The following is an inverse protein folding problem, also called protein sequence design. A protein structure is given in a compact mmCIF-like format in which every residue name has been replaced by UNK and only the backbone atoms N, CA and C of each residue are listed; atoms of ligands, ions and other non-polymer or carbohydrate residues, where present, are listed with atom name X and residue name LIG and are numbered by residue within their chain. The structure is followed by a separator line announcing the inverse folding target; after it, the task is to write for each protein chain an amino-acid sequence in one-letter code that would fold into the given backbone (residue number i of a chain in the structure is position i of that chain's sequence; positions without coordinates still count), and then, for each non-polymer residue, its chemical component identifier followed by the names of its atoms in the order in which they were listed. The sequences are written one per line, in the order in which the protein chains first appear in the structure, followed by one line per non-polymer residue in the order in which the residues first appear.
data_IF_865499655864
#
_entry.id   IF_865499655864
#
_cell.length_a   1.000
_cell.length_b   1.000
_cell.length_c   1.000
_cell.angle_alpha   90.00
_cell.angle_beta   90.00
_cell.angle_gamma   90.00
#
_symmetry.space_group_name_H-M   'P 1'
#
loop_
_entity.id
_entity.type
_entity.pdbx_description
1 polymer ?
#
# COMPACT_ATOMS: atom_id res chain seq x y z
N UNK A 1 -20.58 19.57 -5.39
CA UNK A 1 -19.69 19.88 -6.11
C UNK A 1 -18.45 20.07 -5.46
N UNK A 2 -18.70 21.20 -5.26
CA UNK A 2 -17.05 22.18 -4.45
C UNK A 2 -16.65 21.40 -3.41
N UNK A 3 -17.50 20.81 -2.70
CA UNK A 3 -16.96 20.14 -1.70
C UNK A 3 -16.45 18.81 -1.68
N UNK A 4 -16.56 18.53 -2.16
CA UNK A 4 -16.02 16.71 -3.32
C UNK A 4 -14.66 17.09 -3.46
N UNK A 5 -13.95 18.19 -4.08
CA UNK A 5 -12.79 18.45 -4.47
C UNK A 5 -11.69 18.96 -3.81
N UNK A 6 -12.60 19.85 -3.08
CA UNK A 6 -11.89 19.92 -1.51
C UNK A 6 -11.43 18.64 -0.76
N UNK A 7 -11.80 17.85 -0.43
CA UNK A 7 -11.82 16.74 0.33
C UNK A 7 -10.88 15.73 -0.31
N UNK A 8 -10.86 15.70 -1.96
CA UNK A 8 -10.13 14.73 -2.67
C UNK A 8 -8.77 15.84 -2.52
N UNK A 9 -8.59 16.72 -2.78
CA UNK A 9 -7.20 17.71 -3.06
C UNK A 9 -6.92 17.81 -1.44
N UNK A 10 -7.60 17.87 -0.32
CA UNK A 10 -6.75 17.72 0.70
C UNK A 10 -6.15 16.72 1.09
N UNK A 11 -7.10 15.39 0.85
CA UNK A 11 -6.17 14.42 1.35
C UNK A 11 -5.42 13.59 0.23
N UNK A 12 -5.01 14.53 -0.58
CA UNK A 12 -3.75 14.09 -1.69
C UNK A 12 -2.77 15.09 -1.17
N UNK A 13 -3.01 16.82 -0.65
CA UNK A 13 -2.12 17.06 -0.39
C UNK A 13 -1.56 16.51 1.19
N UNK A 14 -2.70 16.17 2.35
CA UNK A 14 -2.34 15.36 3.37
C UNK A 14 -1.32 14.36 3.00
N UNK A 15 -1.53 13.41 2.23
CA UNK A 15 -0.49 11.94 1.70
C UNK A 15 0.37 12.84 0.85
N UNK A 16 0.88 13.24 0.03
CA UNK A 16 1.86 13.97 -0.58
C UNK A 16 2.98 14.38 0.59
N UNK A 17 2.86 15.53 1.81
CA UNK A 17 2.82 15.85 2.76
C UNK A 17 3.77 15.09 3.95
N UNK A 18 2.79 14.15 4.20
CA UNK A 18 3.62 12.70 5.09
C UNK A 18 4.41 11.98 4.35
N UNK A 19 4.59 11.72 3.05
CA UNK A 19 5.33 11.19 2.30
C UNK A 19 6.66 12.14 2.32
N UNK A 20 6.47 13.12 2.00
CA UNK A 20 7.82 14.28 1.77
C UNK A 20 8.57 14.03 3.31
N UNK A 21 7.65 14.65 4.21
CA UNK A 21 7.89 13.98 5.81
C UNK A 21 9.09 13.25 6.23
N UNK A 22 8.94 11.89 5.67
CA UNK A 22 9.04 10.92 5.74
C UNK A 22 10.47 10.38 5.00
N UNK A 23 10.58 11.12 3.55
CA UNK A 23 11.38 10.93 3.02
C UNK A 23 12.76 11.70 3.23
N UNK A 24 12.33 13.08 4.33
CA UNK A 24 13.34 14.18 4.74
C UNK A 24 13.84 13.60 5.99
N UNK A 25 13.18 12.86 6.81
CA UNK A 25 13.69 12.61 8.09
C UNK A 25 13.17 10.82 8.77
N UNK A 26 14.44 10.93 8.66
CA UNK A 26 14.53 9.41 9.22
C UNK A 26 14.43 8.73 10.20
N UNK A 27 14.30 9.50 11.80
CA UNK A 27 13.40 9.15 12.67
C UNK A 27 12.39 8.41 12.57
N UNK A 28 11.09 8.83 12.14
CA UNK A 28 9.98 8.98 12.33
C UNK A 28 9.76 8.41 10.62
N UNK A 29 10.17 8.27 9.62
CA UNK A 29 9.86 7.97 8.14
C UNK A 29 9.10 6.35 8.07
N UNK A 30 9.76 5.10 9.25
CA UNK A 30 8.87 4.18 8.88
C UNK A 30 7.39 4.94 9.63
N UNK A 31 6.86 4.86 10.39
CA UNK A 31 5.80 5.48 10.86
C UNK A 31 5.04 6.53 10.27
N UNK A 32 5.37 7.17 9.44
CA UNK A 32 4.45 8.51 8.74
C UNK A 32 4.42 7.55 7.42
N UNK A 33 5.40 6.69 6.99
CA UNK A 33 4.86 6.03 5.87
C UNK A 33 3.63 4.83 5.92
N UNK A 34 3.89 4.30 7.52
CA UNK A 34 2.55 3.68 7.57
C UNK A 34 1.19 4.43 7.16
N UNK A 35 1.23 5.04 7.11
CA UNK A 35 -0.61 6.14 7.64
C UNK A 35 -0.49 6.94 6.35
N UNK A 36 0.16 6.65 5.39
CA UNK A 36 0.44 7.77 3.90
C UNK A 36 -0.36 7.47 3.27
N UNK A 37 -1.39 6.29 3.16
CA UNK A 37 -1.84 5.52 2.13
C UNK A 37 -3.73 6.36 3.02
N UNK A 38 -3.40 6.36 4.03
CA UNK A 38 -4.80 6.76 5.06
C UNK A 38 -5.57 7.53 4.61
N UNK A 39 -5.34 8.93 3.93
CA UNK A 39 -6.05 9.83 3.30
C UNK A 39 -6.80 9.56 2.26
N UNK A 40 -5.79 8.97 1.47
CA UNK A 40 -6.66 8.62 -0.22
C UNK A 40 -7.38 7.39 -0.21
N UNK A 41 -7.16 6.79 0.78
CA UNK A 41 -8.25 5.48 1.42
C UNK A 41 -9.47 6.16 2.27
N UNK A 42 -9.75 6.94 2.59
CA UNK A 42 -10.69 7.47 3.97
C UNK A 42 -11.50 8.29 2.80
N UNK A 43 -10.45 9.42 1.67
CA UNK A 43 -11.29 10.28 1.05
C UNK A 43 -12.48 9.73 -0.44
N UNK A 44 -11.57 8.36 -0.70
CA UNK A 44 -12.31 7.03 -1.56
C UNK A 44 -13.50 6.36 -0.90
N UNK A 45 -13.13 6.02 0.20
CA UNK A 45 -14.39 5.12 1.04
C UNK A 45 -15.29 5.83 1.55
N UNK A 46 -15.48 7.20 1.79
CA UNK A 46 -15.92 7.95 2.48
C UNK A 46 -16.83 8.83 1.59
N UNK A 47 -16.22 9.08 0.32
CA UNK A 47 -16.87 10.70 -0.80
C UNK A 47 -16.95 9.73 -2.47
N UNK A 48 -16.16 8.34 -2.71
CA UNK A 48 -16.27 7.31 -3.95
C UNK A 48 -15.53 7.63 -4.58
N UNK A 49 -15.17 6.61 -5.87
CA UNK A 49 -14.11 6.62 -6.88
C UNK A 49 -13.26 8.05 -7.24
N UNK A 50 -14.42 8.43 -7.44
CA UNK A 50 -13.71 9.78 -8.04
C UNK A 50 -12.99 10.52 -7.52
N UNK A 51 -13.34 10.72 -6.22
CA UNK A 51 -12.25 11.58 -4.94
C UNK A 51 -11.13 11.02 -4.63
N UNK A 52 -10.57 9.10 -4.37
CA UNK A 52 -9.60 8.92 -4.70
C UNK A 52 -9.02 8.82 -5.99
N UNK A 53 -9.25 8.76 -7.39
CA UNK A 53 -8.68 9.44 -8.11
C UNK A 53 -7.94 10.57 -8.28
N UNK A 54 -8.90 11.70 -7.72
CA UNK A 54 -8.64 12.77 -7.70
C UNK A 54 -7.54 13.14 -6.58
N UNK A 55 -7.57 12.51 -5.74
CA UNK A 55 -6.69 12.82 -4.57
C UNK A 55 -5.32 12.05 -5.20
N UNK A 56 -5.42 10.97 -5.20
CA UNK A 56 -4.21 10.28 -5.83
C UNK A 56 -3.13 11.25 -7.14
N UNK A 57 -4.14 11.74 -7.91
CA UNK A 57 -3.35 12.73 -9.04
C UNK A 57 -2.77 13.93 -8.31
N UNK A 58 -3.74 14.27 -7.36
CA UNK A 58 -2.76 15.62 -6.52
C UNK A 58 -1.82 15.46 -5.73
N UNK A 59 -2.15 14.67 -4.70
CA UNK A 59 -0.59 13.95 -4.56
C UNK A 59 0.63 13.31 -5.05
N UNK A 60 0.30 12.75 -6.29
CA UNK A 60 1.38 12.80 -6.90
C UNK A 60 1.95 14.41 -7.06
N UNK A 61 0.79 14.95 -8.10
CA UNK A 61 1.94 15.87 -8.82
C UNK A 61 2.22 16.87 -7.59
N UNK A 62 2.06 17.10 -6.67
CA UNK A 62 2.41 17.68 -5.16
C UNK A 62 3.65 17.23 -4.91
N UNK A 63 3.76 15.57 -4.73
CA UNK A 63 5.23 14.76 -4.64
C UNK A 63 6.24 14.99 -5.63
N UNK A 64 5.79 15.14 -6.97
CA UNK A 64 6.56 15.37 -7.98
C UNK A 64 7.46 16.84 -7.88
N UNK A 65 6.39 18.05 -7.54
CA UNK A 65 6.46 19.05 -7.17
C UNK A 65 7.60 19.37 -6.01
N UNK A 66 7.34 18.38 -5.04
CA UNK A 66 8.00 19.19 -3.45
C UNK A 66 9.17 17.73 -3.70
N UNK A 67 9.34 17.04 -4.41
CA UNK A 67 10.66 16.11 -4.21
C UNK A 67 11.18 15.92 -5.52
N UNK A 68 11.17 15.98 -7.04
CA UNK A 68 11.23 15.74 -7.79
C UNK A 68 10.40 14.56 -8.34
N UNK A 69 10.92 14.24 -10.01
CA UNK A 69 10.07 13.14 -10.20
C UNK A 69 10.30 12.01 -9.92
N UNK A 70 11.61 11.41 -9.68
CA UNK A 70 11.68 10.03 -9.35
C UNK A 70 11.27 9.67 -7.82
N UNK A 71 11.49 10.70 -6.49
CA UNK A 71 9.99 9.94 -5.49
C UNK A 71 8.61 10.37 -5.89
N UNK A 72 8.26 11.22 -6.74
CA UNK A 72 7.30 11.38 -6.78
C UNK A 72 6.41 10.38 -7.64
N UNK A 73 7.49 9.78 -8.73
CA UNK A 73 7.20 8.10 -9.20
C UNK A 73 6.97 7.13 -8.21
N UNK A 74 8.33 7.31 -7.09
CA UNK A 74 7.69 6.21 -6.08
C UNK A 74 6.51 6.16 -5.60
N UNK A 75 5.99 7.30 -5.17
CA UNK A 75 4.69 7.87 -4.37
C UNK A 75 3.94 7.24 -5.34
N UNK A 76 3.69 7.54 -6.94
CA UNK A 76 2.80 7.37 -7.36
C UNK A 76 2.76 5.94 -7.55
N UNK A 77 3.50 5.16 -7.64
CA UNK A 77 3.33 3.80 -7.74
C UNK A 77 3.07 2.85 -6.60
N UNK A 78 3.97 3.17 -5.64
CA UNK A 78 3.74 2.62 -4.30
C UNK A 78 2.60 2.90 -3.23
N UNK A 79 2.00 3.81 -3.70
CA UNK A 79 0.51 4.83 -2.92
C UNK A 79 -0.46 4.89 -3.31
N UNK A 80 -0.21 6.13 -4.52
CA UNK A 80 -1.59 6.86 -5.01
C UNK A 80 -2.09 5.77 -5.87
N UNK A 81 -1.34 5.22 -6.88
CA UNK A 81 -2.28 4.29 -7.93
C UNK A 81 -2.65 3.07 -6.68
N UNK A 82 -2.35 2.35 -6.20
CA UNK A 82 -2.48 1.59 -5.40
C UNK A 82 -3.41 0.98 -4.71
N UNK A 83 -3.56 2.76 -3.80
CA UNK A 83 -4.52 3.18 -2.76
C UNK A 83 -6.06 3.19 -4.22
N UNK A 84 -5.90 4.15 -4.96
CA UNK A 84 -6.96 4.08 -6.31
C UNK A 84 -7.73 2.65 -6.80
N UNK A 85 -6.58 1.95 -7.00
CA UNK A 85 -6.86 0.67 -7.02
C UNK A 85 -7.96 0.07 -6.21
N UNK A 86 -7.17 -0.21 -5.14
CA UNK A 86 -8.23 -1.06 -4.16
C UNK A 86 -9.41 -0.30 -3.54
N UNK A 87 -9.07 0.78 -3.20
CA UNK A 87 -10.56 1.59 -3.18
C UNK A 87 -11.81 1.40 -4.50
N UNK A 88 -11.23 1.46 -5.68
CA UNK A 88 -12.41 1.29 -7.07
C UNK A 88 -12.66 -0.34 -6.59
N UNK A 89 -11.77 -1.21 -6.75
CA UNK A 89 -12.45 -2.62 -6.32
C UNK A 89 -13.59 -2.76 -5.03
N UNK A 90 -12.80 -2.11 -4.14
CA UNK A 90 -13.69 -2.34 -2.82
C UNK A 90 -15.54 -1.10 -3.05
N UNK A 91 -15.48 -0.85 -3.67
CA UNK A 91 -16.45 0.10 -4.02
C UNK A 91 -17.25 -0.34 -5.18
N UNK A 92 -16.56 -1.24 -5.82
CA UNK A 92 -17.55 -2.66 -7.12
C UNK A 92 -18.71 -2.94 -6.23
N UNK A 93 -20.14 -2.86 -6.97
CA UNK A 93 -21.29 -3.45 -6.85
C UNK A 93 -21.75 -4.03 -7.89
N UNK A 94 -22.38 -5.00 -7.80
CA UNK A 94 -23.06 -5.10 -9.06
C UNK A 94 -25.29 -5.40 -8.11
N UNK A 95 -26.11 -5.34 -8.83
CA UNK A 95 -27.38 -5.34 -8.36
C UNK A 95 -27.89 -6.98 -8.47
N UNK A 96 -28.05 -7.66 -7.84
CA UNK A 96 -28.61 -9.38 -7.86
C UNK A 96 -29.81 -9.76 -7.43
N UNK A 97 -30.36 -10.71 -7.82
CA UNK A 97 -31.72 -11.41 -7.61
C UNK A 97 -31.28 -11.65 -5.78
N UNK A 98 -32.15 -11.55 -4.71
CA UNK A 98 -32.34 -11.51 -3.58
C UNK A 98 -32.39 -12.82 -3.48
N UNK A 99 -31.75 -14.23 -3.00
CA UNK A 99 -31.75 -15.43 -2.87
C UNK A 99 -33.04 -15.79 -1.65
N UNK A 100 -33.44 -14.97 -0.70
CA UNK A 100 -33.75 -14.96 0.38
C UNK A 100 -35.50 -14.59 -0.03
N UNK A 101 -35.75 -13.65 -0.94
CA UNK A 101 -37.29 -12.63 -1.38
C UNK A 101 -37.38 -13.33 -2.86
N UNK A 102 -37.86 -13.88 -3.58
CA UNK A 102 -38.17 -13.51 -4.98
C UNK A 102 -38.80 -12.34 -5.17
N UNK A 103 -38.16 -12.08 -6.27
CA UNK A 103 -38.70 -10.58 -7.61
C UNK A 103 -38.08 -9.27 -6.64
N UNK A 104 -37.33 -9.23 -5.22
CA UNK A 104 -36.28 -8.10 -4.99
C UNK A 104 -34.85 -8.54 -5.72
N UNK A 105 -34.39 -7.19 -5.39
CA UNK A 105 -33.26 -6.90 -6.16
C UNK A 105 -32.12 -6.90 -4.83
N UNK A 106 -30.81 -7.09 -4.40
CA UNK A 106 -29.93 -7.34 -3.44
C UNK A 106 -28.33 -6.51 -3.92
N UNK A 107 -27.93 -5.77 -3.28
CA UNK A 107 -26.38 -5.17 -3.75
C UNK A 107 -25.56 -6.27 -3.51
N UNK A 108 -24.66 -7.06 -4.11
CA UNK A 108 -23.58 -7.65 -3.96
C UNK A 108 -22.28 -6.91 -4.02
N UNK A 109 -21.09 -6.45 -2.88
CA UNK A 109 -20.09 -5.71 -3.46
C UNK A 109 -19.00 -7.01 -3.29
N UNK A 110 -18.05 -6.11 -4.28
CA UNK A 110 -16.39 -6.98 -4.73
C UNK A 110 -16.07 -7.61 -2.94
N UNK A 111 -16.30 -8.80 -3.25
CA UNK A 111 -15.77 -10.04 -2.03
C UNK A 111 -14.40 -9.86 -1.45
N UNK A 112 -14.32 -9.40 -0.13
CA UNK A 112 -12.91 -9.21 0.47
C UNK A 112 -12.29 -9.81 0.11
N UNK A 113 -11.96 -11.29 -0.04
CA UNK A 113 -10.92 -12.37 -0.51
C UNK A 113 -10.40 -11.80 -1.49
N UNK A 114 -11.07 -11.41 -2.06
CA UNK A 114 -10.42 -10.63 -3.97
C UNK A 114 -9.84 -9.73 -3.89
N UNK A 115 -10.52 -8.75 -2.86
CA UNK A 115 -9.85 -7.15 -2.88
C UNK A 115 -8.22 -7.75 -1.73
N UNK A 116 -8.05 -9.27 -1.12
CA UNK A 116 -6.94 -9.43 -0.68
C UNK A 116 -6.03 -9.74 -1.56
N UNK A 117 -6.44 -10.86 -2.60
CA UNK A 117 -5.73 -11.16 -3.76
C UNK A 117 -4.95 -10.16 -4.62
N UNK A 118 -6.00 -9.09 -4.85
CA UNK A 118 -5.55 -8.13 -5.62
C UNK A 118 -4.67 -6.86 -5.22
N UNK A 119 -4.73 -6.79 -3.68
CA UNK A 119 -3.69 -6.42 -2.71
C UNK A 119 -2.15 -6.79 -2.99
N UNK A 120 -2.19 -8.80 -2.69
CA UNK A 120 -1.04 -9.44 -2.84
C UNK A 120 -0.52 -9.24 -4.57
N UNK A 121 -1.20 -9.05 -5.46
CA UNK A 121 -0.56 -9.00 -6.95
C UNK A 121 0.11 -7.69 -6.58
N UNK A 122 -0.76 -6.70 -6.53
CA UNK A 122 -0.27 -5.06 -6.28
C UNK A 122 1.22 -5.40 -5.72
N UNK A 123 1.20 -5.68 -4.44
CA UNK A 123 2.86 -6.27 -3.67
C UNK A 123 3.55 -7.10 -4.36
N UNK A 124 3.37 -7.90 -5.13
CA UNK A 124 4.33 -8.58 -6.31
C UNK A 124 5.29 -7.44 -6.95
N UNK A 125 3.94 -6.85 -7.85
CA UNK A 125 4.49 -5.49 -8.89
C UNK A 125 5.49 -4.60 -8.11
N UNK A 126 5.22 -4.27 -6.94
CA UNK A 126 6.04 -2.94 -6.03
C UNK A 126 6.63 -3.50 -5.54
N UNK A 127 7.25 -4.84 -5.21
CA UNK A 127 8.52 -5.42 -4.94
C UNK A 127 9.68 -5.63 -5.60
N UNK A 128 8.59 -6.21 -7.27
CA UNK A 128 9.50 -5.81 -9.03
C UNK A 128 10.13 -4.78 -8.60
N UNK A 129 9.24 -3.65 -8.68
CA UNK A 129 9.54 -2.23 -9.46
C UNK A 129 10.54 -1.49 -8.11
N UNK A 130 10.38 -1.75 -6.88
CA UNK A 130 11.41 -1.18 -6.12
C UNK A 130 12.82 -1.83 -5.91
N UNK A 131 12.73 -3.28 -6.29
CA UNK A 131 14.07 -4.26 -6.46
C UNK A 131 14.22 -3.51 -8.02
N UNK A 132 13.73 -3.37 -9.13
CA UNK A 132 14.81 -2.70 -10.22
C UNK A 132 15.31 -0.94 -10.04
N UNK A 133 14.42 -0.59 -9.05
CA UNK A 133 14.97 0.70 -9.06
C UNK A 133 16.16 0.51 -7.86
N UNK A 134 16.62 -0.06 -7.00
CA UNK A 134 17.64 -0.84 -5.58
C UNK A 134 18.74 -1.09 -7.23
N UNK A 135 18.75 -1.86 -7.91
CA UNK A 135 19.55 -2.29 -9.23
C UNK A 135 18.81 -2.97 -10.33
N UNK A 136 18.97 -2.16 -11.39
CA UNK A 136 18.07 -3.10 -12.68
C UNK A 136 19.23 -4.39 -13.14
N UNK A 137 20.47 -4.62 -12.71
CA UNK A 137 20.64 -5.85 -12.68
C UNK A 137 21.35 -6.60 -11.28
N UNK A 138 21.93 -7.71 -11.74
CA UNK A 138 22.09 -8.18 -9.77
C UNK A 138 23.27 -7.70 -9.49
N UNK A 139 24.21 -7.03 -10.28
CA UNK A 139 25.75 -6.56 -9.96
C UNK A 139 25.10 -5.31 -9.03
N UNK A 140 24.54 -4.16 -9.54
CA UNK A 140 23.91 -2.93 -9.14
C UNK A 140 22.96 -3.69 -7.53
N UNK A 141 22.21 -4.45 -7.93
CA UNK A 141 21.24 -4.84 -6.94
C UNK A 141 22.40 -5.27 -5.90
N UNK A 142 23.11 -5.85 -5.90
CA UNK A 142 24.44 -6.88 -4.95
C UNK A 142 25.09 -5.68 -4.39
N UNK A 143 25.98 -4.69 -5.09
CA UNK A 143 26.38 -3.73 -4.45
C UNK A 143 25.58 -2.38 -3.36
N UNK A 144 24.04 -2.19 -4.01
CA UNK A 144 23.31 -1.82 -3.02
C UNK A 144 22.72 -2.20 -1.99
N UNK A 145 22.72 -3.08 -1.44
CA UNK A 145 22.43 -4.14 -0.80
C UNK A 145 24.19 -4.29 0.51
N UNK A 146 25.66 -4.54 -0.49
CA UNK A 146 26.48 -4.00 0.18
C UNK A 146 26.75 -2.55 0.87
N UNK A 147 26.21 -1.35 0.29
CA UNK A 147 26.21 -0.35 0.60
C UNK A 147 24.93 -0.08 1.76
N UNK A 148 24.56 -1.03 2.10
CA UNK A 148 23.01 -0.75 3.17
C UNK A 148 23.76 -1.55 4.45
N UNK A 149 24.57 -2.62 4.44
CA UNK A 149 25.28 -3.51 5.11
C UNK A 149 25.58 -2.57 6.56
N UNK A 150 26.63 -1.45 6.28
CA UNK A 150 26.85 -0.89 7.44
C UNK A 150 25.70 -0.40 8.59
N UNK A 151 24.40 0.30 7.77
CA UNK A 151 23.11 0.52 8.29
C UNK A 151 22.43 -0.63 8.89
N UNK A 152 22.20 -1.86 8.32
CA UNK A 152 21.41 -2.51 9.36
C UNK A 152 22.30 -3.39 10.15
N UNK A 153 23.87 -3.63 10.19
CA UNK A 153 24.57 -3.97 11.63
C UNK A 153 24.26 -2.55 12.50
N UNK A 154 24.21 -1.24 12.26
CA UNK A 154 24.09 -0.60 13.58
C UNK A 154 22.35 -0.32 13.82
N UNK A 155 21.70 -1.16 12.82
CA UNK A 155 19.90 -1.57 13.66
C UNK A 155 19.79 -2.63 14.23
N UNK A 156 20.30 -3.47 14.07
CA UNK A 156 20.42 -5.15 14.80
C UNK A 156 21.11 -4.72 16.18
N UNK A 157 22.02 -3.82 16.59
CA UNK A 157 22.70 -3.27 17.74
C UNK A 157 23.45 -4.66 18.40
N UNK A 158 24.29 -5.27 17.19
CA UNK A 158 24.92 -6.52 17.27
C UNK A 158 26.54 -6.38 18.13
N UNK A 159 27.17 -6.86 18.74
CA UNK A 159 28.68 -6.37 18.95
C UNK A 159 29.82 -7.06 17.55
N UNK A 160 30.83 -6.40 17.27
CA UNK A 160 31.51 -6.08 16.07
C UNK A 160 32.13 -7.52 16.12
N UNK A 161 32.25 -8.54 17.24
CA UNK A 161 33.04 -9.98 17.56
C UNK A 161 32.15 -10.73 16.98
N UNK A 162 30.61 -10.65 16.82
CA UNK A 162 29.82 -11.22 15.76
C UNK A 162 29.87 -11.79 14.22
N UNK A 163 30.45 -10.24 14.31
CA UNK A 163 30.22 -9.97 12.54
C UNK A 163 31.53 -10.65 11.84
N UNK A 164 31.55 -11.96 11.82
CA UNK A 164 32.27 -12.68 11.29
C UNK A 164 32.77 -12.42 9.64
N UNK A 165 33.53 -13.04 8.71
CA UNK A 165 33.19 -12.48 7.29
C UNK A 165 32.12 -13.55 6.92
N UNK A 166 31.90 -14.71 7.73
CA UNK A 166 31.07 -15.82 6.93
C UNK A 166 29.41 -15.41 7.62
N UNK A 167 29.27 -14.77 8.71
CA UNK A 167 28.19 -13.97 9.17
C UNK A 167 27.69 -12.62 8.27
N UNK A 168 28.78 -11.91 8.05
CA UNK A 168 28.45 -11.11 6.95
C UNK A 168 28.15 -11.48 5.54
N UNK A 169 28.71 -12.97 5.26
CA UNK A 169 28.20 -13.28 3.74
C UNK A 169 27.00 -13.74 3.59
N UNK A 170 26.83 -15.22 5.07
CA UNK A 170 25.22 -15.19 5.09
C UNK A 170 23.51 -14.39 5.24
N UNK A 171 24.53 -13.05 6.06
CA UNK A 171 23.35 -11.68 6.11
C UNK A 171 23.35 -11.66 4.79
N UNK A 172 24.40 -11.27 3.50
CA UNK A 172 24.37 -10.63 2.12
C UNK A 172 23.64 -11.53 1.09
N UNK A 173 23.77 -12.92 1.55
CA UNK A 173 22.81 -13.66 0.67
C UNK A 173 21.64 -13.69 1.02
N UNK A 174 21.58 -13.76 2.50
CA UNK A 174 19.90 -13.71 3.16
C UNK A 174 18.96 -12.42 2.63
N UNK A 175 19.49 -11.76 2.30
CA UNK A 175 19.00 -10.07 2.36
C UNK A 175 19.06 -10.38 0.37
N UNK A 176 19.53 -10.36 -0.44
CA UNK A 176 19.86 -10.38 -1.32
C UNK A 176 18.06 -11.37 -2.33
N UNK A 177 17.98 -13.10 -1.15
CA UNK A 177 16.70 -13.45 -1.61
C UNK A 177 15.90 -12.97 -0.88
N UNK A 178 16.23 -12.51 0.32
CA UNK A 178 14.18 -12.09 1.00
C UNK A 178 13.70 -10.95 0.96
N UNK A 179 14.73 -9.79 0.46
CA UNK A 179 14.32 -8.52 0.48
C UNK A 179 13.04 -8.42 -0.62
N UNK A 180 13.09 -8.74 -1.57
CA UNK A 180 11.85 -9.00 -2.26
C UNK A 180 10.33 -9.29 -2.02
N UNK A 181 10.21 -10.47 -0.67
CA UNK A 181 9.80 -10.96 -0.35
C UNK A 181 9.06 -9.86 0.83
N UNK A 182 10.17 -9.49 1.67
CA UNK A 182 9.97 -8.43 2.53
C UNK A 182 9.20 -7.31 2.58
N UNK A 183 9.86 -6.62 1.36
CA UNK A 183 9.07 -5.55 0.94
C UNK A 183 7.51 -5.50 0.56
N UNK A 184 7.04 -6.66 -0.16
CA UNK A 184 5.82 -7.51 -0.51
C UNK A 184 4.72 -7.88 0.72
N UNK A 185 5.42 -8.17 1.95
CA UNK A 185 4.89 -8.13 3.12
C UNK A 185 4.45 -7.09 3.79
N UNK A 186 5.39 -5.87 3.60
CA UNK A 186 5.30 -5.21 4.56
C UNK A 186 4.57 -4.07 3.84
N UNK A 187 4.24 -3.85 2.30
CA UNK A 187 3.72 -3.11 1.55
C UNK A 187 2.13 -3.31 1.55
N UNK A 188 1.93 -5.25 1.68
CA UNK A 188 0.35 -5.71 1.49
C UNK A 188 -0.42 -5.41 3.00
N UNK A 189 0.67 -5.51 4.30
CA UNK A 189 0.58 -5.26 5.98
C UNK A 189 -0.07 -3.66 5.53
N UNK A 190 0.57 -2.66 4.67
CA UNK A 190 0.69 -1.47 5.05
C UNK A 190 -0.91 -1.13 4.31
N UNK A 191 -0.58 -1.55 3.10
CA UNK A 191 -2.20 -1.44 2.68
C UNK A 191 -3.74 -1.93 3.19
N UNK A 192 -3.31 -2.97 3.55
CA UNK A 192 -4.82 -3.57 4.13
C UNK A 192 -4.91 -3.21 5.29
N UNK A 193 -4.32 -2.94 6.62
CA UNK A 193 -4.31 -1.64 7.72
C UNK A 193 -4.70 -0.26 7.08
N UNK A 194 -4.52 0.14 6.50
CA UNK A 194 -5.05 1.48 5.81
C UNK A 194 -6.10 1.32 5.56
N UNK A 195 -6.53 0.37 4.62
CA UNK A 195 -8.33 -0.06 3.86
C UNK A 195 -9.11 -0.43 4.77
N UNK A 196 -8.30 -1.09 6.08
CA UNK A 196 -9.28 -1.20 7.34
C UNK A 196 -9.32 -0.23 8.39
N UNK A 197 -8.77 0.54 8.46
CA UNK A 197 -8.60 1.76 9.17
C UNK A 197 -9.19 2.70 8.76
N UNK A 198 -9.32 2.96 7.25
CA UNK A 198 -10.18 3.94 6.91
C UNK A 198 -11.59 3.37 6.66
N UNK A 199 -11.83 2.21 6.60
CA UNK A 199 -13.20 1.77 6.45
C UNK A 199 -13.91 1.90 7.84
N UNK A 200 -12.93 1.69 8.68
CA UNK A 200 -13.65 1.68 10.09
C UNK A 200 -13.58 3.31 10.57
N UNK A 201 -12.89 4.26 9.96
CA UNK A 201 -12.69 5.80 10.31
C UNK A 201 -14.18 5.95 9.36
N UNK A 202 -14.57 5.39 8.68
CA UNK A 202 -15.75 5.76 7.38
C UNK A 202 -16.92 5.94 8.12
N UNK A 203 -17.19 4.40 8.71
CA UNK A 203 -18.46 3.45 9.05
C UNK A 203 -18.75 4.35 10.35
N UNK A 204 -17.66 4.60 10.52
CA UNK A 204 -17.86 5.43 12.37
C UNK A 204 -18.57 6.70 12.43
N UNK A 205 -17.91 7.69 11.30
CA UNK A 205 -18.53 8.93 11.16
C UNK A 205 -19.84 8.95 10.00
N UNK A 206 -20.32 7.77 9.99
CA UNK A 206 -21.75 7.53 9.09
C UNK A 206 -21.64 8.12 7.57
N UNK A 207 -20.12 8.03 6.69
CA UNK A 207 -20.12 8.31 5.41
C UNK A 207 -19.23 7.04 4.67
N UNK A 208 -20.18 6.15 5.40
CA UNK A 208 -19.15 4.37 4.36
C UNK A 208 -20.16 4.21 3.36
N UNK A 209 -19.60 4.61 2.42
CA UNK A 209 -20.46 4.38 1.29
C UNK A 209 -20.57 2.89 0.68
N UNK A 210 -20.05 1.80 1.69
CA UNK A 210 -19.94 0.27 1.75
C UNK A 210 -20.43 -0.22 3.03
N UNK A 211 -21.32 -1.52 3.10
CA UNK A 211 -21.49 -2.06 4.48
C UNK A 211 -19.85 -2.48 4.77
N UNK A 212 -19.07 -2.41 5.81
CA UNK A 212 -18.15 -2.45 6.51
C UNK A 212 -18.06 -4.85 6.23
N UNK A 213 -17.77 -5.00 5.30
CA UNK A 213 -17.35 -6.63 5.78
C UNK A 213 -16.82 -7.13 7.01
N UNK A 214 -17.74 -8.37 6.62
CA UNK A 214 -17.33 -9.32 8.43
C UNK A 214 -16.27 -10.15 8.03
N UNK A 215 -15.33 -10.08 8.49
CA UNK A 215 -13.87 -10.74 8.45
C UNK A 215 -14.00 -12.25 8.74
N UNK A 216 -15.31 -12.47 9.57
CA UNK A 216 -15.41 -13.54 9.71
C UNK A 216 -15.57 -14.94 8.47
N UNK A 217 -16.31 -14.47 7.84
CA UNK A 217 -16.76 -14.90 6.32
C UNK A 217 -15.62 -14.21 4.94
N UNK A 218 -14.61 -14.40 5.21
CA UNK A 218 -13.49 -13.70 4.49
C UNK A 218 -13.23 -15.32 3.91
N UNK A 219 -13.44 -15.33 2.52
CA UNK A 219 -13.21 -16.55 1.67
C UNK A 219 -11.92 -16.10 0.56
N UNK A 220 -11.17 -16.90 0.70
CA UNK A 220 -9.85 -16.58 -0.59
C UNK A 220 -10.46 -17.47 -1.52
N UNK A 221 -9.73 -16.91 -2.70
CA UNK A 221 -10.18 -17.75 -4.44
C UNK A 221 -9.26 -18.78 -4.08
N UNK A 222 -10.03 -19.70 -4.67
CA UNK A 222 -9.64 -21.18 -4.82
C UNK A 222 -8.25 -21.01 -5.86
N UNK A 223 -8.16 -20.27 -7.02
CA UNK A 223 -7.07 -19.95 -8.04
C UNK A 223 -5.79 -19.47 -6.84
N UNK A 224 -6.07 -19.04 -5.82
CA UNK A 224 -4.91 -18.22 -4.94
C UNK A 224 -4.08 -19.37 -4.00
N UNK A 225 -5.27 -20.47 -3.68
CA UNK A 225 -4.96 -21.71 -3.03
C UNK A 225 -3.37 -22.74 -3.85
N UNK A 226 -3.89 -22.32 -5.17
CA UNK A 226 -3.34 -23.76 -6.02
C UNK A 226 -2.09 -23.19 -6.21
N UNK A 227 -1.72 -21.67 -6.13
CA UNK A 227 -0.64 -21.50 -6.88
C UNK A 227 0.69 -21.26 -5.49
N UNK A 228 0.21 -21.49 -4.32
CA UNK A 228 0.91 -22.07 -3.28
C UNK A 228 1.63 -23.86 -2.96
#
# INVERSE_FOLDING_TARGET
MPTHLIIGGGAGLVSAVLFASAVKSAALAGLILYICPLPLCLAGLACGKQIVTLASFVGTVLAVIALGASPGLVFAVTIAVPAAILVHLALQSRTVPDPANAGKQTVEWYPPGRLVAAAAVIAGVIAMFLVLLLGPDMVRYQATIDEMMPVIRDALGVDEEVWTAEATENLRVLLTRALPAVIAIVWITIALFNMWLAGTIAKGSGHALRPWPNFHQLEIPNAMVIAF
#
